data_IF_718215253643
#
_entry.id   IF_718215253643
#
_cell.length_a   1.000
_cell.length_b   1.000
_cell.length_c   1.000
_cell.angle_alpha   90.00
_cell.angle_beta   90.00
_cell.angle_gamma   90.00
#
_symmetry.space_group_name_H-M   'P 1'
#
loop_
_entity.id
_entity.type
_entity.pdbx_description
1 polymer ?
#
# COMPACT_ATOMS: atom_id res chain seq x y z
N UNK A 1 -2.79 -10.45 -20.17
CA UNK A 1 -1.76 -9.92 -18.90
C UNK A 1 0.13 -10.11 -18.97
N UNK A 2 0.75 -9.23 -19.24
CA UNK A 2 1.97 -10.09 -18.74
C UNK A 2 2.62 -10.13 -17.57
N UNK A 3 3.11 -11.00 -17.16
CA UNK A 3 3.45 -11.36 -15.72
C UNK A 3 5.29 -11.34 -15.87
N UNK A 4 5.90 -10.54 -14.90
CA UNK A 4 7.23 -10.69 -14.66
C UNK A 4 7.62 -11.79 -13.54
N UNK A 5 8.53 -12.32 -13.80
CA UNK A 5 9.12 -13.24 -12.39
C UNK A 5 10.49 -13.29 -12.52
N UNK A 6 10.56 -12.72 -11.12
CA UNK A 6 11.93 -12.60 -10.62
C UNK A 6 12.54 -14.00 -9.29
N UNK A 7 13.12 -14.62 -9.21
CA UNK A 7 13.77 -15.49 -8.98
C UNK A 7 15.07 -15.59 -8.23
N UNK A 8 15.52 -16.22 -7.11
CA UNK A 8 16.52 -16.20 -6.51
C UNK A 8 16.96 -17.76 -5.91
N UNK A 9 16.14 -18.36 -5.94
CA UNK A 9 15.86 -19.83 -5.26
C UNK A 9 15.73 -19.87 -3.81
N UNK A 10 15.30 -18.82 -3.22
CA UNK A 10 15.16 -18.37 -1.63
C UNK A 10 13.56 -17.30 -1.78
N UNK A 11 13.66 -16.78 -2.58
CA UNK A 11 12.32 -15.59 -2.46
C UNK A 11 11.83 -15.92 -4.35
N UNK A 12 10.67 -15.74 -4.13
CA UNK A 12 10.00 -15.74 -5.84
C UNK A 12 8.86 -14.57 -5.71
N UNK A 13 9.30 -13.69 -6.75
CA UNK A 13 8.29 -12.31 -6.81
C UNK A 13 7.70 -12.80 -7.86
N UNK A 14 6.18 -12.38 -8.48
CA UNK A 14 5.38 -12.14 -9.55
C UNK A 14 4.78 -10.83 -9.40
N UNK A 15 5.25 -10.02 -10.69
CA UNK A 15 4.65 -8.77 -10.90
C UNK A 15 3.40 -8.32 -12.33
N UNK A 16 2.68 -8.10 -12.27
CA UNK A 16 1.92 -8.08 -13.42
C UNK A 16 2.38 -6.57 -14.14
N UNK A 17 2.22 -6.51 -15.03
CA UNK A 17 2.18 -5.38 -15.89
C UNK A 17 0.95 -4.53 -15.64
N UNK A 18 -0.34 -5.03 -15.92
CA UNK A 18 -1.33 -4.46 -15.11
C UNK A 18 -1.36 -3.75 -13.69
N UNK A 19 -1.62 -2.79 -13.48
CA UNK A 19 -1.71 -1.85 -11.76
C UNK A 19 -0.12 -1.89 -11.67
N UNK A 20 1.16 -2.21 -12.17
CA UNK A 20 2.09 -2.30 -11.47
C UNK A 20 1.86 -3.36 -10.21
N UNK A 21 1.06 -4.53 -10.09
CA UNK A 21 0.90 -5.18 -9.12
C UNK A 21 1.91 -5.89 -8.48
N UNK A 22 1.60 -6.71 -7.65
CA UNK A 22 2.36 -7.61 -7.35
C UNK A 22 1.02 -9.29 -7.30
N UNK A 23 1.78 -10.13 -8.08
CA UNK A 23 0.33 -11.13 -7.91
C UNK A 23 0.97 -12.50 -7.09
N UNK A 24 2.25 -12.04 -6.50
CA UNK A 24 2.97 -12.82 -5.60
C UNK A 24 4.22 -12.65 -4.83
N UNK A 25 4.59 -13.38 -3.42
CA UNK A 25 5.70 -13.27 -3.33
C UNK A 25 5.99 -14.48 -2.39
N UNK A 26 6.59 -15.16 -2.27
CA UNK A 26 6.82 -16.53 -1.70
C UNK A 26 8.43 -17.09 -1.50
N UNK A 27 8.25 -17.52 -0.17
CA UNK A 27 9.39 -17.75 0.57
C UNK A 27 9.64 -19.18 0.29
N UNK A 28 10.94 -19.61 -0.43
CA UNK A 28 11.54 -21.38 -0.06
C UNK A 28 11.99 -21.88 1.52
N UNK A 29 11.33 -22.23 1.99
CA UNK A 29 12.07 -22.69 3.41
C UNK A 29 11.78 -24.43 3.68
N UNK A 30 12.41 -25.00 4.14
CA UNK A 30 12.69 -26.32 4.36
C UNK A 30 12.07 -27.21 3.31
N UNK A 31 12.00 -27.02 2.57
CA UNK A 31 11.48 -27.56 1.06
C UNK A 31 9.77 -27.16 0.77
N UNK A 32 9.34 -26.36 1.54
CA UNK A 32 8.14 -25.53 1.34
C UNK A 32 8.12 -24.37 0.96
N UNK A 33 6.74 -24.02 -0.14
CA UNK A 33 6.99 -22.77 -0.81
C UNK A 33 6.09 -22.13 0.36
N UNK A 34 6.38 -20.97 1.30
CA UNK A 34 5.55 -20.27 2.16
C UNK A 34 4.71 -19.20 1.53
N UNK A 35 3.38 -18.55 1.13
CA UNK A 35 3.17 -16.96 0.47
C UNK A 35 3.48 -16.03 1.61
N UNK A 36 4.41 -15.13 1.54
CA UNK A 36 4.44 -13.89 2.34
C UNK A 36 3.37 -12.53 2.16
N UNK A 37 2.79 -12.92 1.07
CA UNK A 37 1.67 -12.18 0.88
C UNK A 37 0.73 -12.97 0.53
N UNK A 38 -0.86 -12.80 0.04
CA UNK A 38 -2.07 -13.40 -0.37
C UNK A 38 -1.96 -13.68 -1.70
N UNK A 39 -1.87 -14.90 -2.18
CA UNK A 39 -1.33 -14.73 -3.19
C UNK A 39 -2.59 -14.34 -4.34
N UNK A 40 -2.31 -13.71 -5.47
CA UNK A 40 -3.28 -12.62 -6.41
C UNK A 40 -3.85 -13.88 -7.47
N UNK A 41 -4.98 -13.73 -7.60
CA UNK A 41 -5.84 -14.44 -8.79
C UNK A 41 -5.04 -14.18 -9.95
N UNK A 42 -4.18 -13.14 -10.66
CA UNK A 42 -3.81 -13.13 -11.88
C UNK A 42 -4.94 -12.38 -12.86
N UNK A 43 -5.81 -11.83 -12.65
CA UNK A 43 -7.12 -11.44 -12.91
C UNK A 43 -6.51 -9.88 -13.76
N UNK A 44 -6.07 -9.52 -13.32
CA UNK A 44 -5.52 -7.55 -13.37
C UNK A 44 -6.49 -7.12 -13.05
N UNK A 45 -7.33 -7.18 -11.84
CA UNK A 45 -8.01 -6.36 -10.85
C UNK A 45 -6.97 -6.31 -10.04
N UNK A 46 -6.78 -4.99 -9.63
CA UNK A 46 -5.91 -5.09 -8.72
C UNK A 46 -6.16 -5.19 -7.09
N UNK A 47 -7.61 -5.37 -6.47
CA UNK A 47 -8.09 -5.47 -5.38
C UNK A 47 -7.74 -7.35 -5.40
N UNK A 48 -7.77 -7.75 -6.08
CA UNK A 48 -7.21 -9.69 -6.64
C UNK A 48 -6.06 -10.03 -6.67
N UNK A 49 -4.74 -9.08 -6.81
CA UNK A 49 -3.57 -8.56 -6.87
C UNK A 49 -3.05 -9.26 -4.85
N UNK A 50 -1.60 -9.62 -5.05
CA UNK A 50 -1.42 -9.90 -4.00
C UNK A 50 -1.00 -8.26 -2.97
N UNK A 51 -0.27 -7.33 -4.10
CA UNK A 51 0.14 -5.99 -3.51
C UNK A 51 -0.29 -4.84 -4.90
N UNK A 52 -0.59 -3.51 -4.84
CA UNK A 52 -0.96 -2.50 -5.79
C UNK A 52 0.26 -1.38 -5.48
N UNK A 53 1.05 -0.43 -6.17
CA UNK A 53 0.86 0.63 -5.67
C UNK A 53 0.06 2.06 -5.28
N UNK A 54 0.64 2.91 -4.76
CA UNK A 54 -0.81 4.29 -4.32
C UNK A 54 0.18 5.20 -4.88
N UNK A 55 -0.54 5.93 -5.97
CA UNK A 55 0.18 7.02 -6.98
C UNK A 55 -0.52 7.80 -7.65
N UNK A 56 -1.02 9.12 -7.80
CA UNK A 56 -0.29 9.89 -6.54
C UNK A 56 -0.23 10.31 -5.64
N UNK A 57 -1.22 9.59 -4.92
CA UNK A 57 -1.54 9.69 -3.76
C UNK A 57 -2.11 8.74 -3.27
N UNK A 58 -2.40 8.41 -1.90
CA UNK A 58 -3.13 7.13 -1.34
C UNK A 58 -4.54 7.00 -0.72
N UNK A 59 -5.17 6.66 -0.15
CA UNK A 59 -6.96 6.53 0.22
C UNK A 59 -7.32 7.44 -0.66
N UNK A 60 -8.44 8.55 0.07
CA UNK A 60 -9.37 8.80 -0.81
C UNK A 60 -9.47 10.51 -0.10
N UNK A 61 -9.73 11.47 -1.04
CA UNK A 61 -9.85 12.76 -0.57
C UNK A 61 -11.17 13.37 -0.58
N UNK A 62 -11.92 13.57 0.56
CA UNK A 62 -13.41 13.88 1.19
C UNK A 62 -13.68 14.55 0.11
N UNK A 63 -15.36 14.06 -0.51
CA UNK A 63 -15.68 15.43 -1.16
C UNK A 63 -15.29 15.67 -2.86
N UNK A 64 -14.28 14.83 -2.96
CA UNK A 64 -13.34 14.93 -4.51
C UNK A 64 -13.08 16.52 -4.48
N UNK A 65 -12.28 16.88 -3.78
CA UNK A 65 -11.87 18.38 -4.32
C UNK A 65 -10.78 18.75 -3.02
N UNK A 66 -10.28 19.88 -3.81
CA UNK A 66 -9.12 20.55 -2.53
C UNK A 66 -8.97 21.76 -3.32
N UNK A 67 -8.09 22.76 -2.38
CA UNK A 67 -7.61 24.20 -2.66
C UNK A 67 -6.44 24.27 -2.25
N UNK A 68 -5.59 24.70 -3.69
CA UNK A 68 -4.35 24.97 -3.82
C UNK A 68 -4.04 26.90 -3.83
N UNK A 69 -3.30 27.57 -3.98
CA UNK A 69 -2.57 28.33 -4.43
C UNK A 69 -3.08 28.92 -6.17
N UNK A 70 -3.01 27.84 -6.72
CA UNK A 70 -3.40 27.89 -8.09
C UNK A 70 -5.39 27.80 -8.15
N UNK A 71 -5.49 27.78 -7.10
CA UNK A 71 -7.22 27.44 -7.68
C UNK A 71 -7.77 26.24 -6.51
N UNK A 72 -9.19 25.97 -6.89
CA UNK A 72 -9.56 25.09 -6.64
C UNK A 72 -9.57 23.49 -7.72
N UNK A 73 -9.66 22.52 -7.07
CA UNK A 73 -9.33 21.34 -7.84
C UNK A 73 -10.39 20.36 -7.57
N UNK A 74 -10.74 19.43 -8.56
CA UNK A 74 -11.85 18.40 -8.41
C UNK A 74 -11.43 16.85 -8.68
N UNK A 75 -11.56 16.03 -8.46
CA UNK A 75 -11.28 15.11 -8.61
C UNK A 75 -12.48 13.88 -9.29
N UNK A 76 -12.43 12.68 -10.26
CA UNK A 76 -13.87 12.01 -10.38
C UNK A 76 -13.92 10.82 -9.56
N UNK A 77 -14.30 10.20 -9.43
CA UNK A 77 -14.59 8.42 -8.97
C UNK A 77 -13.43 8.04 -9.87
N UNK A 78 -12.76 6.66 -9.59
CA UNK A 78 -12.27 6.53 -10.61
C UNK A 78 -12.13 4.63 -10.61
N UNK A 79 -12.96 4.38 -9.48
CA UNK A 79 -13.74 2.78 -9.41
C UNK A 79 -15.25 2.70 -9.44
N UNK A 80 -15.84 1.51 -10.30
CA UNK A 80 -17.28 2.04 -9.88
C UNK A 80 -18.17 1.62 -8.56
N UNK A 81 -17.41 0.60 -7.87
CA UNK A 81 -17.65 0.89 -6.70
C UNK A 81 -17.51 1.87 -5.37
N UNK A 82 -16.87 3.26 -5.23
CA UNK A 82 -16.37 3.86 -4.49
C UNK A 82 -17.34 5.38 -5.23
N UNK A 83 -17.56 6.16 -4.31
CA UNK A 83 -17.65 7.63 -4.60
C UNK A 83 -16.71 8.33 -4.94
N UNK A 84 -15.72 8.15 -4.04
CA UNK A 84 -14.17 9.31 -4.49
C UNK A 84 -13.33 8.11 -5.25
N UNK A 85 -12.64 9.43 -5.37
CA UNK A 85 -11.13 9.06 -6.48
C UNK A 85 -10.33 8.33 -4.93
N UNK A 86 -9.78 7.14 -5.57
CA UNK A 86 -9.42 6.18 -4.67
C UNK A 86 -7.93 6.02 -4.80
N UNK A 87 -6.76 5.87 -4.39
CA UNK A 87 -5.59 5.64 -4.25
C UNK A 87 -4.75 5.67 -5.39
N UNK A 88 -5.13 6.86 -6.79
CA UNK A 88 -4.91 7.04 -7.68
C UNK A 88 -4.58 6.51 -8.51
N UNK A 89 -4.04 6.42 -9.50
CA UNK A 89 -4.14 5.76 -11.13
C UNK A 89 -2.98 4.80 -11.30
N UNK A 90 -2.54 4.34 -10.67
CA UNK A 90 -1.06 3.66 -10.96
C UNK A 90 -2.03 2.32 -10.94
N UNK A 91 -2.64 2.03 -9.87
CA UNK A 91 -3.04 0.48 -9.70
C UNK A 91 -4.26 0.20 -10.43
N UNK A 92 -4.61 1.69 -11.30
CA UNK A 92 -5.86 0.83 -12.48
C UNK A 92 -5.36 0.92 -14.03
N UNK A 93 -3.35 1.33 -14.09
CA UNK A 93 -3.14 1.50 -15.73
C UNK A 93 -2.04 0.33 -15.85
N UNK A 94 -1.95 0.26 -17.08
CA UNK A 94 -0.68 -0.52 -17.19
C UNK A 94 0.63 0.02 -17.43
N UNK A 95 1.59 -0.70 -16.91
CA UNK A 95 2.92 -0.19 -16.47
C UNK A 95 3.73 -0.86 -17.74
N UNK A 96 4.83 -0.06 -18.30
CA UNK A 96 5.66 -0.23 -19.10
C UNK A 96 6.91 -1.39 -18.24
N UNK A 97 7.60 -2.32 -18.40
CA UNK A 97 8.76 -2.80 -18.51
C UNK A 97 9.86 -2.11 -18.68
N UNK A 98 10.93 -1.43 -18.18
CA UNK A 98 11.90 -0.89 -18.75
C UNK A 98 13.12 -1.65 -18.45
N UNK A 99 13.06 -2.75 -17.40
CA UNK A 99 14.60 -3.30 -17.24
C UNK A 99 14.10 -4.53 -16.19
N UNK A 100 14.54 -5.69 -16.54
CA UNK A 100 14.35 -7.30 -16.06
C UNK A 100 15.71 -8.12 -15.94
N UNK A 101 15.92 -8.29 -14.67
CA UNK A 101 17.04 -9.43 -14.84
C UNK A 101 16.05 -10.82 -13.85
N UNK A 102 16.63 -11.81 -13.34
CA UNK A 102 16.40 -12.87 -12.61
C UNK A 102 16.07 -11.94 -10.96
N UNK A 103 16.50 -11.46 -10.72
CA UNK A 103 16.42 -10.38 -9.16
C UNK A 103 16.12 -8.88 -9.26
N UNK A 104 16.13 -8.12 -10.01
CA UNK A 104 15.41 -6.86 -10.52
C UNK A 104 14.59 -6.82 -11.50
N UNK A 105 13.51 -5.64 -11.07
CA UNK A 105 12.33 -5.37 -11.96
C UNK A 105 12.07 -3.99 -12.28
N UNK A 106 12.41 -3.40 -13.24
CA UNK A 106 11.85 -2.06 -12.90
C UNK A 106 10.47 -1.75 -14.48
N UNK A 107 9.39 -1.09 -13.47
CA UNK A 107 8.21 -0.22 -14.62
C UNK A 107 8.40 0.83 -14.12
N UNK A 108 7.56 1.44 -14.75
CA UNK A 108 6.94 2.85 -15.58
C UNK A 108 5.81 3.13 -15.84
N UNK A 109 5.13 3.95 -15.07
CA UNK A 109 3.95 4.35 -15.95
C UNK A 109 3.44 6.02 -15.73
N UNK A 110 3.12 6.31 -16.93
CA UNK A 110 2.92 7.77 -17.38
C UNK A 110 1.47 8.30 -17.70
N UNK A 111 1.16 8.91 -16.82
CA UNK A 111 -0.04 9.42 -16.21
C UNK A 111 -0.25 11.00 -17.23
N UNK A 112 -1.50 10.90 -17.75
CA UNK A 112 -1.27 12.33 -18.86
C UNK A 112 -2.78 12.68 -18.86
N UNK A 113 -3.43 12.61 -18.04
CA UNK A 113 -4.84 13.17 -18.27
C UNK A 113 -4.86 13.44 -16.91
N UNK A 114 -6.57 13.99 -16.69
CA UNK A 114 -7.17 14.04 -15.30
C UNK A 114 -6.19 15.36 -14.90
N UNK A 115 -6.11 15.23 -13.22
CA UNK A 115 -5.61 16.88 -12.98
C UNK A 115 -4.41 16.49 -12.60
N UNK A 116 -3.76 15.27 -12.44
CA UNK A 116 -2.13 14.78 -12.06
C UNK A 116 -1.29 14.19 -13.33
N UNK A 117 -0.26 15.04 -13.67
CA UNK A 117 0.33 14.75 -14.87
C UNK A 117 1.58 14.13 -14.00
N UNK A 118 1.75 13.14 -14.46
CA UNK A 118 3.34 12.58 -13.75
C UNK A 118 3.88 11.49 -14.46
N UNK A 119 5.21 10.98 -14.12
CA UNK A 119 5.54 9.65 -14.26
C UNK A 119 5.93 9.00 -13.33
N UNK A 120 5.60 7.58 -12.81
CA UNK A 120 5.87 6.78 -11.92
C UNK A 120 6.44 5.78 -12.89
N UNK A 121 7.71 5.42 -11.10
CA UNK A 121 8.65 4.16 -11.63
C UNK A 121 8.58 3.30 -10.58
N UNK A 122 8.11 2.04 -10.79
CA UNK A 122 8.44 0.65 -9.69
C UNK A 122 9.51 0.08 -9.63
N UNK A 123 9.99 0.45 -8.61
CA UNK A 123 11.73 -0.73 -9.26
C UNK A 123 11.45 -1.78 -7.64
N UNK A 124 11.81 -3.51 -8.25
CA UNK A 124 11.56 -4.46 -7.13
C UNK A 124 13.12 -4.89 -7.07
N UNK A 125 13.45 -5.30 -6.15
CA UNK A 125 15.35 -5.74 -6.13
C UNK A 125 15.03 -7.28 -5.35
N UNK A 126 14.98 -7.92 -5.82
CA UNK A 126 15.03 -9.42 -4.50
C UNK A 126 16.58 -9.53 -3.67
N UNK A 127 16.24 -9.80 -2.49
CA UNK A 127 17.59 -9.86 -1.47
C UNK A 127 17.12 -11.88 -0.72
N UNK A 128 18.25 -12.59 -0.53
CA UNK A 128 17.79 -13.77 0.26
C UNK A 128 16.65 -13.86 0.92
N UNK A 129 16.26 -12.85 1.69
CA UNK A 129 15.56 -13.13 2.94
C UNK A 129 14.20 -11.64 2.72
N UNK A 130 13.93 -11.63 1.05
CA UNK A 130 13.06 -10.92 1.00
C UNK A 130 13.21 -9.76 -0.53
N UNK A 131 11.86 -8.95 -0.34
CA UNK A 131 12.15 -7.82 -1.06
C UNK A 131 12.33 -6.31 -1.36
N UNK A 132 13.08 -5.58 -1.73
CA UNK A 132 12.99 -4.16 -1.33
C UNK A 132 12.19 -3.52 -2.61
N UNK A 133 11.06 -2.66 -2.77
CA UNK A 133 10.25 -1.95 -3.28
C UNK A 133 10.75 -0.48 -2.82
N UNK A 134 10.59 -0.26 -4.41
CA UNK A 134 11.03 1.67 -4.69
C UNK A 134 9.71 2.45 -5.28
N UNK A 135 9.54 2.89 -5.42
CA UNK A 135 8.31 3.96 -6.13
C UNK A 135 8.55 5.25 -6.09
N UNK A 136 8.66 5.54 -6.93
CA UNK A 136 8.97 6.93 -7.36
C UNK A 136 8.12 7.86 -8.40
N UNK A 137 7.77 8.92 -7.98
CA UNK A 137 7.24 9.68 -9.26
C UNK A 137 7.77 11.03 -8.90
N UNK A 138 7.40 11.19 -10.49
CA UNK A 138 8.26 12.83 -10.95
C UNK A 138 6.68 13.82 -11.95
N UNK A 139 6.45 14.65 -11.05
CA UNK A 139 5.48 15.55 -11.69
C UNK A 139 6.26 16.24 -13.22
N UNK A 140 5.20 15.67 -13.98
CA UNK A 140 5.17 16.16 -14.96
C UNK A 140 4.30 17.56 -15.66
N UNK A 141 3.68 18.11 -14.30
CA UNK A 141 2.46 18.90 -14.65
C UNK A 141 2.58 20.09 -13.70
N UNK A 142 1.57 21.04 -13.08
CA UNK A 142 1.74 21.76 -12.58
C UNK A 142 1.93 21.77 -10.56
N UNK A 143 2.36 22.27 -9.71
CA UNK A 143 2.98 22.37 -8.73
C UNK A 143 1.41 21.86 -8.13
N UNK A 144 1.83 20.40 -7.50
CA UNK A 144 0.24 19.45 -6.94
C UNK A 144 0.87 18.76 -5.23
N UNK A 145 0.25 18.50 -4.64
CA UNK A 145 0.89 17.85 -3.25
C UNK A 145 1.07 15.91 -3.75
N UNK A 146 2.00 15.75 -3.53
CA UNK A 146 1.87 14.27 -4.20
C UNK A 146 2.29 13.25 -2.91
N UNK A 147 1.93 11.69 -2.70
CA UNK A 147 2.55 10.86 -1.83
C UNK A 147 2.48 9.28 -2.66
N UNK A 148 3.16 8.36 -1.56
CA UNK A 148 3.49 7.50 -1.92
C UNK A 148 2.74 6.21 -1.31
N UNK A 149 2.62 5.34 -1.73
CA UNK A 149 2.46 4.01 -0.38
C UNK A 149 2.42 2.45 -0.98
N UNK A 150 1.81 1.90 -0.77
CA UNK A 150 1.60 0.07 -0.92
C UNK A 150 0.54 -0.04 -0.14
N UNK A 151 -0.60 -1.19 -1.07
CA UNK A 151 -1.56 -1.68 -0.61
C UNK A 151 -1.27 -3.19 -1.12
N UNK A 152 -0.61 -3.79 0.50
CA UNK A 152 -0.42 -4.78 0.48
C UNK A 152 -1.46 -5.90 1.15
N UNK A 153 -1.75 -7.52 0.73
CA UNK A 153 -2.52 -8.06 1.10
C UNK A 153 -1.70 -9.31 2.03
N UNK A 154 -1.72 -9.62 3.15
CA UNK A 154 -1.35 -10.38 3.79
C UNK A 154 -2.05 -11.52 4.31
N UNK A 155 -1.33 -12.60 4.54
CA UNK A 155 -2.37 -14.04 4.88
C UNK A 155 -2.66 -13.67 6.53
N UNK A 156 -3.80 -14.09 6.56
CA UNK A 156 -4.50 -13.87 8.01
C UNK A 156 -4.67 -15.50 8.41
N UNK A 157 -4.90 -15.57 10.18
CA UNK A 157 -5.10 -16.33 10.86
C UNK A 157 -5.26 -15.95 11.76
N UNK A 158 -6.04 -17.27 13.17
CA UNK A 158 -6.41 -16.37 14.46
C UNK A 158 -4.99 -16.43 15.29
N UNK A 159 -3.79 -16.47 14.44
CA UNK A 159 -2.46 -17.05 15.10
C UNK A 159 -1.44 -15.66 14.44
N UNK A 160 -2.02 -14.90 13.79
CA UNK A 160 -1.21 -13.29 13.29
C UNK A 160 -1.49 -12.92 14.44
N UNK A 161 -0.19 -12.33 14.33
CA UNK A 161 0.27 -11.36 15.55
C UNK A 161 1.12 -9.87 14.26
N UNK A 162 0.14 -8.75 14.83
CA UNK A 162 1.21 -7.35 13.96
C UNK A 162 1.50 -6.57 15.56
N UNK A 163 2.67 -5.98 15.15
CA UNK A 163 3.39 -4.66 15.87
C UNK A 163 4.20 -3.52 14.66
N UNK A 164 3.09 -2.39 15.20
CA UNK A 164 3.50 -1.60 14.68
C UNK A 164 3.17 -0.23 16.02
N UNK A 165 4.20 0.42 15.50
CA UNK A 165 3.69 2.10 16.58
C UNK A 165 2.93 2.88 15.85
N UNK A 166 1.99 3.27 16.87
CA UNK A 166 1.06 4.54 16.71
C UNK A 166 0.30 5.24 17.94
N UNK A 167 0.67 6.55 17.43
CA UNK A 167 -0.34 7.49 18.34
C UNK A 167 -1.45 8.13 18.34
N UNK A 168 -2.07 7.48 17.82
CA UNK A 168 -3.70 7.47 17.48
C UNK A 168 -3.59 6.95 16.14
N UNK A 169 -4.97 7.53 15.78
CA UNK A 169 -5.99 6.89 14.30
C UNK A 169 -7.07 7.67 14.67
N UNK A 170 -7.52 7.75 13.21
CA UNK A 170 -8.98 8.11 12.68
C UNK A 170 -9.94 7.27 12.92
N UNK A 171 -11.03 7.70 13.31
CA UNK A 171 -12.44 6.57 13.01
C UNK A 171 -12.68 6.90 11.76
N UNK A 172 -13.22 5.36 11.16
CA UNK A 172 -13.91 5.39 10.17
C UNK A 172 -15.32 6.03 10.23
N UNK A 173 -15.50 7.00 9.50
CA UNK A 173 -17.24 7.85 9.36
C UNK A 173 -17.36 7.10 7.54
N UNK A 174 -19.42 7.76 7.77
CA UNK A 174 -19.61 7.37 6.49
C UNK A 174 -18.81 7.44 4.90
N UNK A 175 -18.93 6.55 3.84
CA UNK A 175 -17.98 6.35 2.58
C UNK A 175 -16.92 5.91 2.95
N UNK A 176 -16.76 5.17 3.68
CA UNK A 176 -15.18 4.71 4.14
C UNK A 176 -14.44 6.04 4.36
N UNK A 177 -14.55 7.23 4.37
CA UNK A 177 -13.51 7.87 4.93
C UNK A 177 -13.22 7.93 6.24
N UNK A 178 -11.92 8.97 6.43
CA UNK A 178 -11.27 9.04 7.66
C UNK A 178 -12.05 9.75 8.42
N UNK A 179 -12.88 10.03 9.69
CA UNK A 179 -13.58 10.65 10.74
C UNK A 179 -12.59 11.61 11.32
N UNK A 180 -13.13 11.32 12.77
CA UNK A 180 -12.61 12.42 13.95
C UNK A 180 -10.89 11.40 14.29
N UNK A 181 -9.88 12.64 14.58
CA UNK A 181 -8.94 11.87 15.09
C UNK A 181 -8.76 11.35 16.82
N UNK A 182 -8.26 10.15 16.78
CA UNK A 182 -8.16 9.70 18.39
C UNK A 182 -7.28 9.47 18.92
N UNK A 183 -6.12 9.96 20.13
CA UNK A 183 -5.00 10.09 20.33
C UNK A 183 -4.99 8.72 21.38
N UNK A 184 -6.48 8.16 22.06
CA UNK A 184 -6.58 7.03 22.49
C UNK A 184 -6.60 6.10 21.33
N UNK A 185 -5.91 4.76 21.26
CA UNK A 185 -5.94 3.22 20.67
C UNK A 185 -6.93 3.04 21.51
N UNK A 186 -8.46 2.21 20.59
CA UNK A 186 -8.37 1.13 21.66
C UNK A 186 -8.22 -0.14 21.67
N UNK A 187 -8.30 -1.02 22.88
CA UNK A 187 -7.56 -2.18 22.87
C UNK A 187 -7.08 -3.07 21.80
N UNK A 188 -8.52 -3.33 21.13
CA UNK A 188 -8.32 -4.08 19.66
C UNK A 188 -7.44 -3.44 18.72
N UNK A 189 -7.23 -2.02 18.58
CA UNK A 189 -6.48 -1.66 17.32
C UNK A 189 -5.37 -0.76 17.83
N UNK A 190 -4.84 -1.20 19.13
CA UNK A 190 -3.39 -1.18 19.96
C UNK A 190 -2.27 -1.94 19.79
N UNK A 191 -2.10 -1.64 18.00
CA UNK A 191 -0.62 -2.57 17.80
C UNK A 191 1.20 -2.21 18.29
N UNK A 192 0.81 -1.40 19.35
CA UNK A 192 2.05 -1.15 19.96
C UNK A 192 3.24 -1.77 20.44
N UNK A 193 2.48 -2.95 20.96
CA UNK A 193 2.79 -4.17 21.29
C UNK A 193 1.87 -5.32 20.22
N UNK A 194 3.11 -6.67 20.15
CA UNK A 194 2.10 -7.63 19.53
C UNK A 194 0.54 -7.87 19.68
N UNK A 195 0.14 -7.94 18.50
CA UNK A 195 -1.33 -8.03 18.72
C UNK A 195 -2.21 -8.84 17.72
N UNK A 196 -3.16 -9.23 17.88
CA UNK A 196 -3.98 -10.10 16.78
C UNK A 196 -5.09 -9.29 16.28
N UNK A 197 -5.41 -9.25 14.79
CA UNK A 197 -5.96 -8.30 14.26
C UNK A 197 -7.55 -8.98 14.81
N UNK A 198 -8.51 -7.73 14.69
CA UNK A 198 -9.68 -8.50 14.83
C UNK A 198 -10.67 -9.40 14.02
N UNK A 199 -11.45 -9.77 14.33
CA UNK A 199 -12.89 -10.57 13.59
C UNK A 199 -13.60 -10.43 13.10
N UNK A 200 -13.44 -8.97 12.96
CA UNK A 200 -14.89 -7.69 12.59
C UNK A 200 -14.04 -7.01 11.45
N UNK A 201 -14.70 -5.76 10.37
CA UNK A 201 -14.57 -5.07 9.75
C UNK A 201 -13.41 -3.99 10.72
N UNK A 202 -12.47 -3.67 9.45
CA UNK A 202 -11.64 -2.56 10.10
C UNK A 202 -11.15 -2.15 9.23
N UNK A 203 -11.21 -0.33 8.69
CA UNK A 203 -10.71 0.19 8.04
C UNK A 203 -10.36 1.71 8.47
N UNK A 204 -9.10 1.77 8.93
CA UNK A 204 -8.60 2.40 10.09
C UNK A 204 -7.25 3.25 9.41
N UNK A 205 -6.93 4.35 9.82
CA UNK A 205 -5.80 4.66 9.65
C UNK A 205 -5.24 5.08 10.38
N UNK A 206 -3.93 5.32 10.99
CA UNK A 206 -2.96 5.12 11.79
C UNK A 206 -1.78 6.20 12.18
N UNK A 207 -1.79 6.85 12.90
CA UNK A 207 -0.54 8.01 12.92
C UNK A 207 0.13 8.26 13.68
N UNK A 208 1.60 8.22 14.03
CA UNK A 208 2.69 8.70 14.04
C UNK A 208 3.77 7.08 14.57
N UNK A 209 3.47 6.49 13.03
CA UNK A 209 4.00 5.45 13.07
C UNK A 209 5.82 5.77 12.62
N UNK A 210 6.48 5.44 12.84
CA UNK A 210 8.00 5.12 12.73
C UNK A 210 8.57 4.05 11.78
N UNK A 211 7.63 4.16 10.11
CA UNK A 211 8.01 3.30 9.13
C UNK A 211 8.06 1.52 9.79
N UNK A 212 8.40 0.94 10.88
CA UNK A 212 8.69 -0.25 11.00
C UNK A 212 7.79 -1.00 11.58
N UNK A 213 7.09 -2.42 10.96
CA UNK A 213 5.94 -3.30 11.19
C UNK A 213 6.79 -4.52 10.64
N UNK A 214 5.98 -5.45 11.84
CA UNK A 214 6.38 -6.60 12.29
C UNK A 214 5.24 -7.54 12.38
N UNK A 215 5.01 -8.61 11.36
CA UNK A 215 3.75 -9.39 11.55
C UNK A 215 4.36 -10.61 11.64
N UNK A 216 4.19 -11.87 12.55
CA UNK A 216 4.66 -12.87 12.90
C UNK A 216 3.06 -13.94 12.07
N UNK A 217 3.41 -14.70 12.08
CA UNK A 217 2.99 -16.14 11.10
C UNK A 217 3.16 -16.98 11.53
N UNK A 218 2.63 -17.02 13.16
CA UNK A 218 3.49 -18.68 13.90
C UNK A 218 2.51 -20.13 13.10
N UNK A 219 1.62 -20.17 12.32
CA UNK A 219 1.04 -21.04 11.90
C UNK A 219 1.44 -21.93 10.47
N UNK A 220 2.48 -20.30 9.50
CA UNK A 220 3.23 -20.31 8.50
C UNK A 220 4.92 -20.65 9.14
N UNK A 221 5.12 -20.37 10.42
CA UNK A 221 6.70 -20.83 10.89
C UNK A 221 7.56 -19.78 10.50
N UNK A 222 6.84 -18.31 10.41
CA UNK A 222 7.72 -16.93 10.02
C UNK A 222 7.04 -15.43 10.61
N UNK A 223 8.46 -14.72 10.78
CA UNK A 223 7.77 -13.68 10.76
C UNK A 223 8.71 -12.59 9.92
N UNK A 224 7.42 -11.87 9.35
CA UNK A 224 8.01 -10.41 8.17
C UNK A 224 8.32 -9.52 8.93
N UNK A 225 9.35 -8.51 8.62
CA UNK A 225 9.23 -7.43 8.82
C UNK A 225 9.55 -6.33 7.70
N UNK A 226 8.68 -5.16 7.89
CA UNK A 226 8.41 -4.03 6.86
C UNK A 226 8.88 -2.76 7.31
N UNK A 227 9.76 -2.35 6.80
CA UNK A 227 10.23 -1.02 7.11
C UNK A 227 10.15 -0.25 5.80
N UNK A 228 10.19 1.22 5.92
CA UNK A 228 9.76 2.18 5.00
C UNK A 228 11.29 3.27 4.96
N UNK A 229 11.09 3.98 3.85
CA UNK A 229 12.27 4.93 3.71
C UNK A 229 12.20 5.91 2.96
N UNK A 230 12.28 6.99 3.22
CA UNK A 230 11.76 7.39 4.01
C UNK A 230 10.58 7.04 5.13
N UNK A 231 10.89 7.01 6.08
CA UNK A 231 9.90 6.63 7.87
C UNK A 231 8.24 7.04 6.84
N UNK A 232 7.66 5.94 6.71
CA UNK A 232 6.42 6.29 6.74
C UNK A 232 5.76 6.96 7.71
N UNK A 233 4.50 7.64 7.80
CA UNK A 233 4.45 8.50 9.14
C UNK A 233 2.98 7.82 9.65
N UNK A 234 2.78 7.01 8.84
CA UNK A 234 1.42 6.39 8.83
C UNK A 234 1.05 5.01 7.82
N UNK A 235 0.27 4.42 8.10
CA UNK A 235 -0.37 3.42 7.69
C UNK A 235 -1.67 2.73 7.76
N UNK A 236 -2.35 2.12 7.23
CA UNK A 236 -4.20 1.41 7.06
C UNK A 236 -3.95 0.49 7.49
N UNK A 237 -4.67 -0.05 8.17
CA UNK A 237 -4.93 -1.29 8.58
C UNK A 237 -6.29 -1.71 7.86
N UNK A 238 -6.73 -2.40 6.96
CA UNK A 238 -7.50 -3.47 6.26
C UNK A 238 -8.26 -4.85 6.81
N UNK A 239 -9.48 -5.07 7.73
CA UNK A 239 -9.95 -6.17 7.56
C UNK A 239 -11.43 -6.01 6.70
N UNK A 240 -11.55 -7.09 5.91
CA UNK A 240 -12.73 -7.09 5.56
C UNK A 240 -14.19 -8.07 6.34
N UNK A 241 -15.88 -8.41 5.39
CA UNK A 241 -16.45 -8.59 6.69
C UNK A 241 -17.30 -9.49 5.92
N UNK A 242 -17.85 -10.76 6.04
CA UNK A 242 -18.53 -11.57 5.27
C UNK A 242 -19.33 -10.90 5.12
N UNK A 243 -20.23 -10.10 5.80
CA UNK A 243 -21.79 -9.61 5.50
C UNK A 243 -21.34 -8.55 4.15
N UNK A 244 -19.95 -7.88 4.01
CA UNK A 244 -19.84 -7.41 3.18
C UNK A 244 -19.56 -7.51 1.60
N UNK A 245 -17.92 -8.59 1.84
CA UNK A 245 -17.61 -9.87 0.67
C UNK A 245 -17.78 -11.12 1.34
N UNK A 246 -19.14 -11.61 0.69
CA UNK A 246 -19.85 -13.23 1.16
C UNK A 246 -18.63 -14.12 0.76
N UNK A 247 -17.84 -13.72 -0.17
CA UNK A 247 -16.19 -15.00 -0.10
C UNK A 247 -15.52 -14.92 0.81
N UNK A 248 -15.70 -13.93 1.99
CA UNK A 248 -14.15 -13.51 2.73
C UNK A 248 -14.31 -14.43 4.27
N UNK A 249 -13.24 -14.82 4.19
CA UNK A 249 -13.00 -16.03 5.36
C UNK A 249 -12.08 -15.39 6.43
N UNK A 250 -11.64 -14.29 6.88
CA UNK A 250 -10.84 -13.79 7.18
C UNK A 250 -9.39 -14.17 7.28
N UNK A 251 -9.08 -14.37 5.56
CA UNK A 251 -7.73 -15.45 5.11
C UNK A 251 -7.21 -14.50 4.33
N UNK A 252 -7.08 -12.73 5.20
CA UNK A 252 -6.21 -12.04 4.97
C UNK A 252 -6.35 -10.63 5.53
N UNK A 253 -5.57 -9.79 5.30
CA UNK A 253 -5.52 -8.68 6.23
C UNK A 253 -4.93 -7.76 5.10
N UNK A 254 -4.86 -6.27 4.96
CA UNK A 254 -3.89 -5.10 4.85
C UNK A 254 -3.18 -4.56 5.44
N UNK A 255 -2.16 -4.28 5.57
CA UNK A 255 -1.08 -3.22 6.57
C UNK A 255 -0.27 -2.28 5.10
N UNK A 256 -0.94 -0.94 5.24
CA UNK A 256 -0.86 -0.26 3.82
C UNK A 256 0.04 1.39 4.35
N UNK A 257 1.51 0.96 4.23
CA UNK A 257 2.53 1.99 4.59
C UNK A 257 1.88 3.15 3.51
N UNK A 258 1.81 4.56 3.95
CA UNK A 258 1.35 5.72 3.34
C UNK A 258 2.63 6.82 3.61
N UNK A 259 3.24 7.59 2.46
CA UNK A 259 4.14 8.79 2.79
C UNK A 259 3.26 9.76 3.60
N UNK A 260 1.25 9.86 4.02
CA UNK A 260 1.09 10.88 4.22
C UNK A 260 -0.38 10.30 5.05
N UNK A 261 -0.81 11.10 5.99
CA UNK A 261 -2.30 10.71 6.15
C UNK A 261 -3.30 11.24 5.63
N UNK A 262 -4.11 10.22 5.56
CA UNK A 262 -5.30 10.46 4.72
C UNK A 262 -6.25 11.91 5.03
N UNK A 263 -6.83 12.24 3.94
CA UNK A 263 -6.97 13.85 3.69
C UNK A 263 -5.86 14.94 3.71
N UNK A 264 -5.02 14.51 3.57
CA UNK A 264 -3.79 15.41 3.78
C UNK A 264 -3.73 16.90 2.63
N UNK A 265 -5.02 16.54 2.13
CA UNK A 265 -4.67 17.76 1.29
C UNK A 265 -5.90 18.68 1.62
N UNK A 266 -6.46 18.51 2.51
CA UNK A 266 -7.45 19.60 3.32
C UNK A 266 -6.37 20.77 4.20
N UNK A 267 -5.73 19.58 4.86
CA UNK A 267 -4.27 20.41 6.28
C UNK A 267 -3.95 21.45 5.53
N UNK A 268 -3.54 22.43 6.30
CA UNK A 268 -2.22 23.38 5.93
C UNK A 268 -0.99 22.89 5.65
N UNK A 269 -0.76 23.35 4.01
CA UNK A 269 0.37 23.40 3.61
C UNK A 269 0.29 21.74 3.37
N UNK A 270 -0.70 21.10 3.22
CA UNK A 270 -1.04 19.86 2.59
C UNK A 270 -0.49 18.63 3.66
N UNK A 271 -0.41 18.68 4.90
CA UNK A 271 0.20 18.04 5.65
C UNK A 271 1.46 17.49 5.65
N UNK A 272 1.59 15.93 5.45
CA UNK A 272 2.75 15.43 4.98
C UNK A 272 2.96 14.70 3.44
N UNK A 273 1.96 15.29 2.90
CA UNK A 273 2.34 15.30 0.83
C UNK A 273 3.23 16.12 0.44
N UNK A 274 4.07 15.97 -0.15
CA UNK A 274 4.91 17.07 -0.92
C UNK A 274 4.70 17.73 -1.88
N UNK A 275 4.77 18.71 -2.15
CA UNK A 275 4.33 19.75 -3.25
C UNK A 275 5.04 19.84 -4.20
N UNK A 276 4.94 18.82 -5.06
CA UNK A 276 6.41 19.01 -6.50
C UNK A 276 6.17 19.86 -7.56
N UNK A 277 7.01 20.48 -7.69
CA UNK A 277 6.70 21.63 -8.69
C UNK A 277 6.95 20.62 -10.07
N UNK A 278 7.00 20.97 -11.14
CA UNK A 278 7.30 20.12 -12.88
C UNK A 278 8.79 20.07 -12.72
N UNK A 279 8.98 18.35 -12.65
CA UNK A 279 10.41 17.90 -12.93
C UNK A 279 10.94 17.66 -11.71
N UNK A 280 10.26 17.74 -10.66
CA UNK A 280 10.52 17.44 -9.31
C UNK A 280 9.71 15.84 -8.52
N UNK A 281 10.53 15.22 -8.04
CA UNK A 281 10.14 13.81 -7.54
C UNK A 281 10.46 13.58 -6.69
N UNK A 282 9.41 12.66 -5.62
CA UNK A 282 9.39 12.28 -4.72
C UNK A 282 9.80 10.58 -4.64
N UNK A 283 10.07 10.50 -3.51
CA UNK A 283 10.36 8.53 -3.95
C UNK A 283 9.82 8.20 -2.48
N UNK A 284 9.28 6.93 -2.50
CA UNK A 284 9.22 6.01 -0.94
C UNK A 284 10.05 4.61 -1.58
N UNK A 285 10.14 3.98 -0.08
CA UNK A 285 10.67 2.66 -0.32
C UNK A 285 10.08 1.85 0.59
N UNK A 286 9.98 0.58 0.29
CA UNK A 286 9.19 -0.21 1.24
C UNK A 286 10.09 -1.61 1.54
N UNK A 287 10.73 -2.33 2.58
CA UNK A 287 11.48 -3.70 2.38
C UNK A 287 10.59 -4.46 3.02
N UNK A 288 10.65 -5.89 2.57
CA UNK A 288 9.67 -7.06 3.17
C UNK A 288 11.17 -7.83 3.39
N UNK A 289 11.35 -8.39 4.84
CA UNK A 289 11.59 -9.46 5.12
C UNK A 289 11.77 -10.61 5.82
N UNK A 290 11.78 -11.72 5.48
CA UNK A 290 11.33 -12.97 6.14
C UNK A 290 12.21 -13.37 7.10
N UNK A 291 11.89 -13.98 7.98
CA UNK A 291 12.58 -14.98 9.12
C UNK A 291 11.71 -15.75 9.57
N UNK A 292 13.14 -17.34 10.05
CA UNK A 292 12.31 -18.13 10.36
C UNK A 292 11.63 -17.67 12.01
N UNK A 293 10.37 -17.94 12.41
CA UNK A 293 10.08 -18.00 14.12
C UNK A 293 11.17 -18.43 15.18
#
# INVERSE_FOLDING_TARGET
MTLFTLDNDRVRLQVAERGGAIEGLWWQHQGKTLPLLRPGLNSGVAVESSCFPLVPFGNRVSGNQFSSPAGEHRLAPNVEWDSHYLHGDGWLNSWRCMDQSPTHLTLEYAHRQGLYHYTAQQRFTLSESGVEMELRVTNDGDALPFGLGWHPYLPLSQETRVQARATGYWLEKEQWLTGEYQESLPQELDFNQSAPLPGHWVNNGFSGWDGIATIRQPELGYQLSMTTEPPAPCYFVFVSDPAFDQGYKFDFFCFEPMSHAPDDHHRPGFGQLTVLARGESLRQKMVLNVRPL
#
